data_IF_832468590908
#
_entry.id   IF_832468590908
#
_cell.length_a   1.000
_cell.length_b   1.000
_cell.length_c   1.000
_cell.angle_alpha   90.00
_cell.angle_beta   90.00
_cell.angle_gamma   90.00
#
_symmetry.space_group_name_H-M   'P 1'
#
loop_
_entity.id
_entity.type
_entity.pdbx_description
1 polymer ?
#
# COMPACT_ATOMS: atom_id res chain seq x y z
N UNK A 1 27.56 -1.37 24.95
CA UNK A 1 27.24 -1.86 23.73
C UNK A 1 26.33 -0.29 22.95
N UNK A 2 26.64 -0.05 22.15
CA UNK A 2 26.36 1.31 21.35
C UNK A 2 24.63 0.53 20.84
N UNK A 3 24.00 1.87 21.75
CA UNK A 3 22.53 1.03 21.77
C UNK A 3 21.68 2.48 20.80
N UNK A 4 22.23 2.31 19.23
CA UNK A 4 22.02 3.11 18.33
C UNK A 4 20.42 1.97 18.09
N UNK A 5 19.23 2.48 17.74
CA UNK A 5 18.06 1.63 17.23
C UNK A 5 18.39 1.31 15.84
N UNK A 6 18.09 0.06 15.61
CA UNK A 6 18.65 -0.45 13.78
C UNK A 6 18.45 0.90 13.01
N UNK A 7 18.95 1.02 12.48
CA UNK A 7 18.43 1.75 11.34
C UNK A 7 17.30 1.20 9.77
N UNK A 8 16.48 1.64 9.88
CA UNK A 8 14.81 2.32 8.89
C UNK A 8 15.41 2.29 7.43
N UNK A 9 15.29 1.43 6.38
CA UNK A 9 16.18 1.96 5.38
C UNK A 9 14.56 1.83 4.53
N UNK A 10 14.29 2.58 3.23
CA UNK A 10 13.27 2.32 2.58
C UNK A 10 14.45 1.73 1.41
N UNK A 11 13.66 0.89 0.68
CA UNK A 11 13.79 -0.12 -0.74
C UNK A 11 13.04 -0.19 -1.31
N UNK A 12 13.23 0.11 -2.65
CA UNK A 12 12.83 -0.78 -3.47
C UNK A 12 11.96 -2.28 -3.58
N UNK A 13 10.92 -2.95 -3.48
CA UNK A 13 10.89 -4.13 -3.47
C UNK A 13 11.18 -5.06 -4.72
N UNK A 14 11.41 -5.85 -4.75
CA UNK A 14 12.08 -6.91 -5.82
C UNK A 14 11.24 -8.15 -5.75
N UNK A 15 10.93 -8.86 -6.71
CA UNK A 15 9.75 -10.19 -6.76
C UNK A 15 10.58 -11.20 -5.37
N UNK A 16 11.54 -11.28 -4.85
CA UNK A 16 12.22 -11.91 -4.18
C UNK A 16 11.55 -11.77 -2.40
N UNK A 17 10.92 -10.66 -2.61
CA UNK A 17 10.26 -10.02 -1.33
C UNK A 17 9.11 -10.50 -1.25
N UNK A 18 8.43 -10.89 -2.18
CA UNK A 18 6.42 -11.00 -2.19
C UNK A 18 6.14 -11.80 -1.25
N UNK A 19 7.06 -12.92 -0.27
CA UNK A 19 6.61 -13.62 0.24
C UNK A 19 6.76 -12.95 1.86
N UNK A 20 7.76 -12.06 2.03
CA UNK A 20 7.93 -11.24 3.35
C UNK A 20 6.79 -10.08 3.23
N UNK A 21 6.63 -9.68 1.57
CA UNK A 21 5.37 -8.36 1.87
C UNK A 21 4.04 -8.91 2.34
N UNK A 22 3.68 -10.17 1.81
CA UNK A 22 2.09 -10.94 2.13
C UNK A 22 2.28 -10.85 3.29
N UNK A 23 3.03 -11.28 4.13
CA UNK A 23 3.51 -11.43 5.70
C UNK A 23 2.82 -10.28 6.53
N UNK A 24 3.87 -8.61 6.21
CA UNK A 24 3.85 -7.85 6.41
C UNK A 24 2.02 -7.45 6.33
N UNK A 25 1.43 -7.34 4.90
CA UNK A 25 0.21 -6.90 4.80
C UNK A 25 -0.78 -7.64 5.34
N UNK A 26 -0.37 -8.87 5.71
CA UNK A 26 -1.56 -9.58 6.31
C UNK A 26 -1.18 -9.39 8.40
N UNK A 27 -0.19 -9.49 8.46
CA UNK A 27 -0.07 -9.09 10.08
C UNK A 27 -0.44 -7.62 10.36
N UNK A 28 -0.05 -6.87 9.34
CA UNK A 28 -0.66 -5.27 9.82
C UNK A 28 -2.23 -4.95 10.19
N UNK A 29 -2.89 -5.76 9.02
CA UNK A 29 -4.46 -5.57 8.63
C UNK A 29 -5.04 -7.00 9.36
N UNK A 30 -4.48 -8.12 10.12
CA UNK A 30 -5.09 -8.79 11.22
C UNK A 30 -6.00 -8.31 11.86
N UNK A 31 -6.38 -7.24 12.39
CA UNK A 31 -6.58 -6.52 13.53
C UNK A 31 -8.51 -5.83 12.76
N UNK A 32 -8.16 -5.47 11.50
CA UNK A 32 -8.96 -4.26 10.60
C UNK A 32 -10.44 -4.74 10.26
N UNK A 33 -11.09 -4.29 11.38
CA UNK A 33 -12.08 -4.64 11.00
C UNK A 33 -12.83 -4.65 10.15
N UNK A 34 -12.25 -3.74 9.02
CA UNK A 34 -12.52 -4.02 7.30
C UNK A 34 -12.04 -4.74 6.77
N UNK A 35 -11.09 -4.80 6.70
CA UNK A 35 -10.15 -6.09 5.87
C UNK A 35 -10.72 -7.42 6.71
N UNK A 36 -10.71 -7.75 7.97
CA UNK A 36 -11.63 -9.36 8.37
C UNK A 36 -12.91 -9.25 7.43
N UNK A 37 -14.06 -8.30 6.99
CA UNK A 37 -15.07 -8.10 6.95
C UNK A 37 -14.70 -8.48 5.01
N UNK A 38 -13.68 -8.30 4.82
CA UNK A 38 -13.57 -8.12 3.40
C UNK A 38 -13.02 -9.47 2.87
N UNK A 39 -11.84 -9.53 2.94
CA UNK A 39 -10.68 -10.56 2.88
C UNK A 39 -10.88 -11.69 3.66
N UNK A 40 -11.58 -12.06 4.87
CA UNK A 40 -12.08 -12.90 6.39
C UNK A 40 -10.68 -13.22 6.70
N UNK A 41 -10.47 -14.46 7.68
CA UNK A 41 -9.25 -14.50 8.88
C UNK A 41 -8.09 -14.90 7.80
N UNK A 42 -7.00 -15.05 8.16
CA UNK A 42 -5.96 -15.35 7.82
C UNK A 42 -5.64 -16.60 7.33
N UNK A 43 -5.52 -16.64 6.55
CA UNK A 43 -4.75 -18.29 6.13
C UNK A 43 -3.60 -18.35 5.40
N UNK A 44 -2.46 -19.20 5.25
CA UNK A 44 -1.59 -19.37 4.55
C UNK A 44 -1.94 -19.37 2.96
N UNK A 45 -2.84 -19.79 2.57
CA UNK A 45 -3.35 -19.88 1.00
C UNK A 45 -3.79 -18.47 0.39
N UNK A 46 -4.39 -17.68 1.47
CA UNK A 46 -4.88 -16.44 1.57
C UNK A 46 -3.40 -15.75 1.19
N UNK A 47 -2.57 -15.65 2.30
CA UNK A 47 -0.98 -15.18 2.11
C UNK A 47 -0.25 -15.52 0.76
N UNK A 48 -0.05 -16.83 0.27
CA UNK A 48 0.20 -17.12 -0.94
C UNK A 48 -0.67 -16.73 -1.67
N UNK A 49 -1.60 -16.34 -2.21
CA UNK A 49 -2.68 -15.89 -2.99
C UNK A 49 -2.25 -14.23 -3.18
N UNK A 50 -1.88 -13.71 -2.30
CA UNK A 50 -1.10 -12.50 -2.04
C UNK A 50 -0.28 -12.11 -2.34
N UNK A 51 0.63 -13.32 -1.92
CA UNK A 51 2.42 -13.03 -2.84
C UNK A 51 2.49 -13.02 -3.93
N UNK A 52 1.43 -13.98 -4.93
CA UNK A 52 1.16 -14.37 -6.34
C UNK A 52 0.94 -12.57 -6.63
N UNK A 53 0.00 -12.35 -6.57
CA UNK A 53 -0.65 -10.86 -6.76
C UNK A 53 0.84 -9.81 -6.98
N UNK A 54 1.44 -9.70 -5.44
CA UNK A 54 2.59 -8.79 -5.46
C UNK A 54 3.80 -9.04 -6.32
N UNK A 55 3.89 -10.79 -7.15
CA UNK A 55 4.71 -11.07 -8.07
C UNK A 55 4.13 -10.63 -9.61
N UNK A 56 3.10 -10.62 -9.79
CA UNK A 56 3.07 -10.25 -10.93
C UNK A 56 2.20 -8.67 -10.52
N UNK A 57 2.07 -8.87 -9.85
CA UNK A 57 2.28 -6.69 -9.95
C UNK A 57 3.93 -5.85 -10.46
N UNK A 58 4.73 -6.55 -9.43
CA UNK A 58 6.34 -5.90 -9.38
C UNK A 58 6.94 -6.68 -10.95
N UNK A 59 6.68 -7.87 -11.63
CA UNK A 59 7.03 -7.79 -12.53
C UNK A 59 6.48 -7.34 -13.84
N UNK A 60 5.52 -6.48 -13.73
CA UNK A 60 4.93 -5.85 -15.10
C UNK A 60 6.34 -4.54 -14.68
N UNK A 61 6.72 -4.19 -14.49
CA UNK A 61 7.74 -3.16 -14.31
C UNK A 61 6.85 -2.15 -14.53
N UNK A 62 5.63 -1.71 -13.95
CA UNK A 62 5.12 -0.48 -14.69
C UNK A 62 5.80 1.10 -13.85
N UNK A 63 6.02 1.63 -14.16
CA UNK A 63 6.80 2.73 -13.84
C UNK A 63 5.74 3.45 -13.27
N UNK A 64 4.52 3.62 -13.27
CA UNK A 64 3.38 4.23 -12.22
C UNK A 64 3.22 3.69 -11.29
N UNK A 65 3.97 2.23 -11.13
CA UNK A 65 3.25 1.59 -9.41
C UNK A 65 4.62 1.41 -8.93
N UNK A 66 5.20 2.09 -7.84
CA UNK A 66 6.30 1.50 -7.17
C UNK A 66 5.95 1.04 -5.65
N UNK A 67 6.70 -0.29 -5.37
CA UNK A 67 6.83 -1.39 -4.24
C UNK A 67 7.86 -1.20 -3.88
N UNK A 68 7.74 -0.54 -2.41
CA UNK A 68 8.97 -0.37 -1.98
C UNK A 68 8.48 -1.21 -0.31
N UNK A 69 9.52 -1.19 0.25
CA UNK A 69 10.00 -2.24 1.42
C UNK A 69 10.58 -1.42 2.65
N UNK A 70 10.14 -1.24 3.71
CA UNK A 70 11.26 -0.72 4.76
C UNK A 70 12.03 -1.35 5.54
N UNK A 71 12.88 -2.02 5.56
CA UNK A 71 14.12 -2.70 5.93
C UNK A 71 14.57 -2.15 7.26
N UNK A 72 14.57 -3.44 8.71
CA UNK A 72 15.28 -2.97 9.87
C UNK A 72 16.27 -3.59 9.80
N UNK A 73 17.20 -3.23 9.94
CA UNK A 73 18.46 -4.04 10.27
C UNK A 73 19.02 -4.30 9.00
N UNK A 74 19.54 -5.24 8.85
CA UNK A 74 20.70 -5.43 7.56
C UNK A 74 19.33 -6.37 6.61
N UNK A 75 18.18 -7.26 6.96
CA UNK A 75 17.40 -7.72 6.37
C UNK A 75 15.63 -8.05 6.78
N UNK A 76 15.93 -7.75 7.42
CA UNK A 76 14.10 -7.64 8.15
C UNK A 76 12.86 -7.03 7.38
N UNK A 77 12.61 -7.20 6.33
CA UNK A 77 11.29 -6.70 6.18
C UNK A 77 10.00 -6.35 7.07
N UNK A 78 9.86 -5.35 7.36
CA UNK A 78 8.88 -5.01 8.36
C UNK A 78 7.92 -4.01 7.67
N UNK A 79 8.09 -3.51 6.94
CA UNK A 79 6.67 -2.52 5.83
C UNK A 79 6.96 -2.55 4.85
N UNK A 80 5.85 -2.69 3.61
CA UNK A 80 5.21 -2.58 2.55
C UNK A 80 4.72 -1.06 2.47
N UNK A 81 4.76 -1.00 1.18
CA UNK A 81 4.24 0.87 0.44
C UNK A 81 4.17 0.42 -0.60
N UNK A 82 2.41 0.61 -1.27
CA UNK A 82 2.76 0.62 -2.41
C UNK A 82 2.00 2.08 -3.03
N UNK A 83 3.09 2.90 -3.79
CA UNK A 83 2.66 3.97 -4.16
C UNK A 83 2.17 4.10 -5.81
N UNK A 84 1.35 4.90 -6.46
CA UNK A 84 1.16 4.93 -7.83
C UNK A 84 0.73 6.34 -7.88
N UNK A 85 2.16 6.93 -8.92
CA UNK A 85 2.12 7.71 -9.80
C UNK A 85 2.00 7.90 -11.40
N UNK A 86 0.88 9.20 -11.07
CA UNK A 86 0.34 9.74 -12.37
C UNK A 86 1.14 11.05 -12.53
N UNK A 87 2.24 10.93 -13.29
CA UNK A 87 3.01 12.13 -13.94
C UNK A 87 2.68 13.04 -14.69
N UNK A 88 1.65 12.30 -15.30
CA UNK A 88 0.94 12.90 -16.47
C UNK A 88 -0.54 12.69 -16.76
N UNK A 89 -1.16 13.65 -17.26
CA UNK A 89 -3.06 13.40 -17.21
C UNK A 89 -3.03 12.42 -17.92
N UNK A 90 -2.71 11.66 -19.01
CA UNK A 90 -2.86 10.63 -20.07
C UNK A 90 -2.59 9.29 -18.80
N UNK A 91 -1.34 9.11 -17.84
CA UNK A 91 -1.62 8.01 -17.38
C UNK A 91 -2.35 8.25 -16.30
N UNK A 92 -3.13 9.14 -15.99
CA UNK A 92 -4.33 9.14 -14.66
C UNK A 92 -5.49 8.60 -15.01
N UNK A 93 -5.99 8.65 -16.61
CA UNK A 93 -6.85 8.28 -16.76
C UNK A 93 -7.10 6.76 -17.36
N UNK A 94 -5.93 5.94 -17.22
CA UNK A 94 -5.88 4.71 -18.22
C UNK A 94 -6.34 3.69 -16.93
N UNK A 95 -6.91 4.02 -15.52
CA UNK A 95 -7.19 2.99 -14.50
C UNK A 95 -8.50 2.49 -14.34
N UNK A 96 -8.71 1.58 -15.14
CA UNK A 96 -10.11 0.93 -14.71
C UNK A 96 -9.67 -0.46 -13.94
N UNK A 97 -9.79 -0.98 -13.29
CA UNK A 97 -9.34 -2.13 -12.43
C UNK A 97 -11.03 -2.98 -12.59
N UNK A 98 -11.36 -4.23 -13.79
CA UNK A 98 -12.46 -4.83 -13.68
C UNK A 98 -12.73 -6.05 -12.47
N UNK A 99 -13.14 -5.36 -11.60
CA UNK A 99 -13.82 -6.00 -10.18
C UNK A 99 -14.47 -6.94 -10.16
N UNK A 100 -15.01 -7.38 -11.34
CA UNK A 100 -16.00 -8.73 -11.86
C UNK A 100 -15.03 -9.63 -12.52
N UNK A 101 -13.72 -9.28 -12.84
CA UNK A 101 -12.76 -10.16 -13.44
C UNK A 101 -11.34 -10.50 -12.30
N UNK A 102 -11.47 -9.73 -11.43
CA UNK A 102 -10.87 -9.88 -10.04
C UNK A 102 -10.92 -11.05 -9.35
N UNK A 103 -9.86 -11.36 -10.27
CA UNK A 103 -9.70 -13.37 -8.56
C UNK A 103 -9.55 -12.66 -7.21
N UNK A 104 -10.37 -12.96 -6.06
CA UNK A 104 -10.29 -12.73 -4.73
C UNK A 104 -9.36 -13.89 -4.64
N UNK A 105 -8.77 -13.48 -3.29
CA UNK A 105 -8.24 -14.44 -2.38
C UNK A 105 -9.38 -15.94 -1.75
N UNK A 106 -8.87 -17.05 -1.15
CA UNK A 106 -9.58 -17.90 -0.84
C UNK A 106 -9.83 -17.15 0.88
N UNK A 107 -11.29 -17.19 0.98
CA UNK A 107 -11.59 -16.42 2.40
C UNK A 107 -12.78 -15.25 1.85
N UNK A 108 -12.17 -14.57 0.84
CA UNK A 108 -12.62 -12.96 0.48
C UNK A 108 -14.01 -12.73 -0.06
N UNK A 109 -14.57 -12.12 0.58
CA UNK A 109 -16.27 -11.56 0.24
C UNK A 109 -16.07 -10.74 -0.83
N UNK A 110 -16.54 -11.56 -1.80
CA UNK A 110 -16.37 -10.77 -3.27
C UNK A 110 -17.01 -9.76 -3.18
N UNK A 111 -18.33 -9.96 -3.03
CA UNK A 111 -19.44 -8.95 -2.81
C UNK A 111 -19.00 -7.89 -2.35
N UNK A 112 -18.53 -8.20 -0.80
CA UNK A 112 -18.56 -7.04 -0.32
C UNK A 112 -17.41 -6.29 -1.00
N UNK A 113 -15.76 -7.07 -1.15
CA UNK A 113 -14.73 -6.65 -2.13
C UNK A 113 -15.01 -5.56 -3.21
N UNK A 114 -16.10 -6.14 -3.92
CA UNK A 114 -16.53 -5.17 -5.22
C UNK A 114 -17.21 -3.97 -4.61
N UNK A 115 -17.87 -4.22 -3.67
CA UNK A 115 -18.73 -2.62 -2.98
C UNK A 115 -17.62 -1.78 -2.91
N UNK A 116 -16.84 -2.49 -2.01
CA UNK A 116 -16.15 -1.45 -0.97
C UNK A 116 -14.91 -0.90 -2.07
N UNK A 117 -13.81 -1.64 -2.98
CA UNK A 117 -13.48 -1.21 -3.61
C UNK A 117 -13.79 -0.34 -5.00
N UNK A 118 -14.93 -0.95 -5.54
CA UNK A 118 -15.71 0.13 -6.24
C UNK A 118 -16.21 1.55 -6.12
N UNK A 119 -16.65 1.17 -4.59
CA UNK A 119 -16.55 3.09 -3.99
C UNK A 119 -15.22 3.59 -4.34
N UNK A 120 -14.16 2.86 -3.66
CA UNK A 120 -12.89 3.61 -3.81
C UNK A 120 -12.02 4.20 -4.76
N UNK A 121 -12.38 2.98 -6.19
CA UNK A 121 -11.70 3.62 -7.66
C UNK A 121 -12.79 4.77 -7.88
N UNK A 122 -13.93 4.49 -7.40
CA UNK A 122 -14.98 5.68 -8.39
C UNK A 122 -15.12 7.25 -7.70
N UNK A 123 -14.24 7.44 -6.10
CA UNK A 123 -14.11 8.34 -5.49
C UNK A 123 -12.78 8.71 -6.28
N UNK A 124 -11.56 7.89 -6.72
CA UNK A 124 -10.32 8.07 -7.61
C UNK A 124 -10.71 8.72 -9.08
N UNK A 125 -11.73 8.51 -9.55
CA UNK A 125 -12.46 9.20 -10.62
C UNK A 125 -12.09 11.02 -10.84
N UNK A 126 -12.32 11.37 -9.48
CA UNK A 126 -12.57 12.92 -9.31
C UNK A 126 -11.36 13.49 -9.25
N UNK A 127 -9.64 12.29 -9.88
CA UNK A 127 -8.31 12.76 -9.79
C UNK A 127 -8.12 12.71 -11.15
N UNK A 128 -9.27 12.10 -12.56
CA UNK A 128 -9.08 11.86 -13.89
C UNK A 128 -8.77 12.62 -14.13
N UNK A 129 -7.53 13.08 -14.78
CA UNK A 129 -6.92 14.10 -15.91
C UNK A 129 -5.90 15.21 -15.09
N UNK A 130 -5.95 14.69 -13.91
CA UNK A 130 -4.91 15.15 -12.96
C UNK A 130 -3.65 14.63 -12.70
N UNK A 131 -2.80 15.77 -12.41
CA UNK A 131 -1.17 14.47 -12.34
C UNK A 131 -1.24 14.56 -10.39
N UNK A 132 -1.28 13.48 -10.01
CA UNK A 132 -1.36 12.94 -8.48
C UNK A 132 -0.09 12.19 -8.53
N UNK A 133 -0.34 11.52 -6.93
CA UNK A 133 -0.06 10.66 -6.06
C UNK A 133 -0.63 10.29 -5.35
N UNK A 134 -1.14 8.48 -5.59
CA UNK A 134 -2.21 8.06 -4.69
C UNK A 134 -0.46 6.74 -3.48
N UNK A 135 -1.07 7.18 -2.43
CA UNK A 135 -0.85 5.49 -1.61
C UNK A 135 -1.91 4.70 -1.80
N UNK A 136 -1.26 3.53 -2.54
CA UNK A 136 -2.28 2.10 -2.36
C UNK A 136 -2.41 1.42 -1.02
N UNK A 137 -1.09 0.97 -0.65
CA UNK A 137 -0.91 0.67 0.45
C UNK A 137 -0.24 1.04 1.62
N UNK A 138 0.17 0.76 2.63
CA UNK A 138 0.70 0.98 3.75
C UNK A 138 0.43 0.23 5.07
N UNK A 139 1.72 -0.77 4.82
CA UNK A 139 1.80 -1.96 5.86
C UNK A 139 2.82 -1.54 6.85
N UNK A 140 2.61 -2.22 8.13
CA UNK A 140 4.17 -2.16 9.12
C UNK A 140 3.51 -3.41 9.75
N UNK A 141 4.68 -4.27 9.80
CA UNK A 141 4.35 -5.73 11.09
C UNK A 141 3.99 -4.93 12.69
N UNK A 142 2.75 -5.53 13.40
CA UNK A 142 2.72 -5.08 14.21
C UNK A 142 3.87 -4.94 15.40
N UNK A 143 4.44 -5.57 15.57
CA UNK A 143 5.62 -6.05 16.19
C UNK A 143 6.94 -4.59 15.78
N UNK A 144 6.57 -4.06 14.84
CA UNK A 144 7.64 -2.90 14.75
C UNK A 144 6.95 -1.30 14.21
N UNK A 145 5.55 -1.71 14.69
CA UNK A 145 5.18 -0.30 14.28
C UNK A 145 5.70 0.94 15.86
N UNK A 146 5.01 1.91 15.19
CA UNK A 146 6.12 3.26 16.61
C UNK A 146 7.68 3.22 16.06
N UNK A 147 7.72 2.69 15.50
CA UNK A 147 9.59 2.65 14.98
C UNK A 147 9.76 3.53 13.62
N UNK A 148 9.12 4.31 13.20
CA UNK A 148 8.62 5.09 12.06
C UNK A 148 8.90 4.87 10.69
N UNK A 149 9.18 3.56 10.71
CA UNK A 149 8.78 2.83 9.41
C UNK A 149 7.73 3.31 8.33
N UNK A 150 6.13 3.53 8.68
CA UNK A 150 5.23 3.54 8.26
C UNK A 150 5.60 5.26 7.76
N UNK A 151 5.71 6.05 8.92
CA UNK A 151 6.63 7.51 8.57
C UNK A 151 7.50 7.98 7.44
N UNK A 152 8.48 6.65 7.04
CA UNK A 152 9.36 6.70 5.92
C UNK A 152 9.24 5.94 4.66
N UNK A 153 8.09 5.22 4.89
CA UNK A 153 7.20 4.75 3.81
C UNK A 153 6.66 5.86 3.02
N UNK A 154 5.76 6.71 3.52
CA UNK A 154 4.73 7.80 3.54
C UNK A 154 5.72 9.30 2.96
N UNK A 155 6.91 9.50 3.80
CA UNK A 155 7.34 10.26 3.07
C UNK A 155 8.41 10.21 2.00
N UNK A 156 8.69 9.11 1.37
CA UNK A 156 8.65 8.24 0.09
C UNK A 156 7.55 9.26 -1.02
N UNK A 157 6.17 9.00 -0.96
CA UNK A 157 5.51 9.27 -2.12
C UNK A 157 5.45 11.01 -1.63
N UNK A 158 5.38 11.54 -0.81
CA UNK A 158 5.30 12.45 -0.49
C UNK A 158 6.17 13.95 -0.97
N UNK A 159 7.37 13.53 -0.68
CA UNK A 159 9.17 14.08 -1.20
C UNK A 159 8.42 14.17 -2.96
N UNK A 160 7.94 12.67 -3.95
CA UNK A 160 7.82 13.10 -5.01
C UNK A 160 6.47 13.79 -4.69
N UNK A 161 5.87 13.93 -4.59
CA UNK A 161 4.54 15.22 -4.74
C UNK A 161 5.14 16.65 -4.59
N UNK A 162 5.76 16.66 -3.69
CA UNK A 162 6.05 17.68 -3.27
C UNK A 162 7.15 18.68 -4.58
N UNK A 163 7.85 17.75 -5.12
CA UNK A 163 9.35 17.56 -5.95
C UNK A 163 8.70 18.33 -7.28
N UNK A 164 7.46 17.10 -7.72
CA UNK A 164 6.89 17.49 -8.82
C UNK A 164 5.57 18.73 -8.37
N UNK A 165 4.92 19.20 -7.19
CA UNK A 165 4.25 20.09 -7.43
C UNK A 165 3.25 19.56 -7.58
N UNK A 166 2.46 18.53 -6.90
CA UNK A 166 1.69 17.96 -7.51
C UNK A 166 0.83 17.51 -6.14
N UNK A 167 -0.57 17.15 -5.77
CA UNK A 167 -1.34 16.53 -4.70
C UNK A 167 -0.90 15.23 -4.43
N UNK A 168 -0.97 14.58 -3.39
CA UNK A 168 -1.00 13.60 -3.24
C UNK A 168 -2.37 12.89 -2.18
N UNK A 169 -2.88 11.78 -2.42
CA UNK A 169 -3.92 10.88 -2.25
C UNK A 169 -4.03 9.61 -1.45
N UNK A 170 -4.82 9.24 -0.47
CA UNK A 170 -4.75 8.11 0.09
C UNK A 170 -6.29 7.57 0.39
N UNK A 171 -6.77 6.58 1.22
CA UNK A 171 -7.82 5.86 1.92
C UNK A 171 -7.13 5.82 3.04
N UNK A 172 -7.88 6.40 3.78
CA UNK A 172 -6.98 5.91 5.13
C UNK A 172 -8.16 4.97 6.11
N UNK A 173 -7.04 4.84 6.95
CA UNK A 173 -8.05 3.53 7.53
C UNK A 173 -7.84 4.56 9.11
N UNK A 174 -8.87 3.91 9.82
CA UNK A 174 -8.62 4.46 11.72
C UNK A 174 -7.62 5.23 12.12
N UNK A 175 -6.48 3.57 11.90
CA UNK A 175 -5.02 3.10 12.91
C UNK A 175 -4.56 4.80 12.15
N UNK A 176 -4.25 4.67 10.54
CA UNK A 176 -3.24 5.37 9.66
C UNK A 176 -3.68 7.36 9.91
N UNK A 177 -4.79 7.13 10.13
CA UNK A 177 -5.56 8.68 10.38
C UNK A 177 -4.73 10.18 10.68
N UNK A 178 -4.29 9.49 12.23
CA UNK A 178 -3.42 10.35 12.58
C UNK A 178 -1.59 10.70 12.40
N UNK A 179 -1.32 9.13 11.45
CA UNK A 179 -0.21 9.27 11.04
C UNK A 179 -0.14 10.24 9.71
N UNK A 180 -1.47 10.06 8.99
CA UNK A 180 -1.68 11.21 7.89
C UNK A 180 -1.90 12.58 7.76
N UNK A 181 -2.36 13.05 8.94
CA UNK A 181 -2.50 14.03 9.43
C UNK A 181 -1.02 14.75 9.54
N UNK A 182 -0.14 14.38 10.21
CA UNK A 182 1.23 14.59 10.22
C UNK A 182 1.97 15.06 9.15
N UNK A 183 1.58 14.56 8.27
CA UNK A 183 2.08 14.79 6.70
C UNK A 183 1.09 15.80 6.35
N UNK A 184 0.16 16.54 6.50
CA UNK A 184 -0.43 17.17 6.24
C UNK A 184 -1.46 16.72 5.05
N UNK A 185 -1.98 15.31 5.18
CA UNK A 185 -3.45 15.24 4.31
C UNK A 185 -4.57 15.46 5.03
N UNK A 186 -5.15 15.98 4.87
CA UNK A 186 -7.01 16.62 5.02
C UNK A 186 -8.12 15.70 4.34
N UNK A 187 -8.98 15.50 4.85
CA UNK A 187 -10.31 14.68 4.40
C UNK A 187 -10.70 15.87 3.81
N UNK A 188 -11.62 14.71 2.27
CA UNK A 188 -11.74 15.47 1.44
C UNK A 188 -13.40 15.29 1.42
#
# INVERSE_FOLDING_TARGET
>A
MDNTLPAIRILPAGVEDVSALALVESDAYSRDPVTLCLMGEQTSEGIEHRAKEFAEGIAKKDPKTQYIKAVLGEDTVIGLGIWHLYLDEESSKSRVVDLDQKEWGPGANADACREFFGRIFKMRERMCGQRHVVLGCLATKIAHQGLGAGSAMLQYGVDIADKENIPGWLEASLEGHNLYKKFGFQRC
#
